data_IF_153073572570
#
_entry.id   IF_153073572570
#
_cell.length_a   1.000
_cell.length_b   1.000
_cell.length_c   1.000
_cell.angle_alpha   90.00
_cell.angle_beta   90.00
_cell.angle_gamma   90.00
#
_symmetry.space_group_name_H-M   'P 1'
#
loop_
_entity.id
_entity.type
_entity.pdbx_description
1 polymer ?
#
# COMPACT_ATOMS: atom_id res chain seq x y z
N UNK A 1 -9.21 15.40 10.45
CA UNK A 1 -8.07 14.75 10.44
C UNK A 1 -7.70 14.97 8.70
N UNK A 2 -6.14 15.28 8.99
CA UNK A 2 -5.28 15.42 7.80
C UNK A 2 -5.31 13.81 7.13
N UNK A 3 -5.90 13.29 6.36
CA UNK A 3 -5.20 12.46 5.56
C UNK A 3 -4.13 12.60 5.18
N UNK A 4 -3.20 11.97 5.82
CA UNK A 4 -2.16 12.61 5.01
C UNK A 4 -2.01 11.38 3.98
N UNK A 5 -1.92 11.30 2.72
CA UNK A 5 -1.61 11.19 1.16
C UNK A 5 -0.20 10.49 1.48
N UNK A 6 -0.19 9.36 2.01
CA UNK A 6 1.62 8.88 1.99
C UNK A 6 1.94 8.99 0.12
N UNK A 7 3.32 9.43 0.27
CA UNK A 7 3.91 9.34 -1.56
C UNK A 7 4.17 8.20 -1.57
N UNK A 8 3.74 7.31 -2.83
CA UNK A 8 4.04 5.59 -2.93
C UNK A 8 4.55 5.73 -4.40
N UNK A 9 5.60 5.45 -4.75
CA UNK A 9 6.47 5.72 -5.94
C UNK A 9 6.92 4.33 -6.14
N UNK A 10 6.69 4.01 -7.41
CA UNK A 10 7.64 3.26 -7.79
C UNK A 10 8.44 3.45 -8.89
N UNK A 11 10.02 3.28 -8.84
CA UNK A 11 10.65 3.51 -9.88
C UNK A 11 12.01 2.99 -10.13
N UNK A 12 12.04 2.61 -11.83
CA UNK A 12 12.95 1.78 -11.91
C UNK A 12 14.28 2.26 -11.74
N UNK A 13 15.47 1.42 -11.42
CA UNK A 13 16.82 1.36 -10.87
C UNK A 13 17.74 1.27 -11.81
N UNK A 14 17.62 -0.39 -12.86
CA UNK A 14 18.34 -0.54 -13.60
C UNK A 14 17.36 -1.48 -15.14
N UNK A 15 17.71 -2.25 -15.71
CA UNK A 15 17.24 -2.56 -16.49
C UNK A 15 16.56 -3.77 -16.01
N UNK A 16 16.82 -4.64 -14.80
CA UNK A 16 15.70 -5.53 -14.38
C UNK A 16 15.20 -5.53 -12.88
N UNK A 17 16.10 -4.00 -12.28
CA UNK A 17 15.12 -4.05 -10.87
C UNK A 17 14.23 -2.90 -10.86
N UNK A 18 13.58 -2.97 -10.01
CA UNK A 18 12.38 -1.54 -9.71
C UNK A 18 13.32 -1.61 -7.74
N UNK A 19 12.40 0.12 -7.90
CA UNK A 19 12.25 0.10 -6.33
C UNK A 19 11.09 0.56 -5.63
N UNK A 20 10.54 0.71 -4.47
CA UNK A 20 8.71 0.75 -4.05
C UNK A 20 9.74 1.63 -2.77
N UNK A 21 9.55 2.99 -3.15
CA UNK A 21 9.70 3.82 -2.26
C UNK A 21 8.44 4.63 -1.16
N UNK A 22 8.19 4.93 -0.29
CA UNK A 22 7.28 5.47 0.68
C UNK A 22 7.98 6.49 1.06
N UNK A 23 7.12 7.82 1.11
CA UNK A 23 7.41 8.83 1.56
C UNK A 23 8.90 8.96 1.52
N UNK A 24 9.55 8.95 0.47
CA UNK A 24 10.62 9.11 -0.33
C UNK A 24 12.28 8.09 0.22
N UNK A 25 11.29 6.92 1.25
CA UNK A 25 12.17 5.78 1.60
C UNK A 25 11.51 4.47 0.99
N UNK A 26 12.92 4.09 0.25
CA UNK A 26 12.43 2.65 -0.27
C UNK A 26 12.24 1.85 0.85
N UNK A 27 11.62 1.14 0.56
CA UNK A 27 10.70 -0.15 1.29
C UNK A 27 10.91 -1.78 0.84
N UNK A 28 10.87 -1.45 -0.51
CA UNK A 28 11.46 -2.83 -1.37
C UNK A 28 12.00 -2.12 -2.69
N UNK A 29 12.48 -3.56 -3.19
CA UNK A 29 14.08 -3.47 -4.68
C UNK A 29 13.43 -4.70 -5.04
N UNK A 30 13.05 -5.38 -6.26
CA UNK A 30 12.54 -6.43 -7.20
C UNK A 30 12.38 -6.18 -8.40
N UNK A 31 11.50 -7.43 -8.73
CA UNK A 31 10.62 -6.78 -9.91
C UNK A 31 9.99 -6.15 -10.56
N UNK A 32 9.21 -5.72 -11.83
CA UNK A 32 8.09 -4.37 -11.66
C UNK A 32 7.13 -4.98 -11.05
N UNK A 33 6.85 -6.25 -11.38
CA UNK A 33 5.41 -7.35 -10.30
C UNK A 33 5.71 -6.68 -9.29
N UNK A 34 6.67 -7.45 -9.25
CA UNK A 34 5.98 -7.28 -7.37
C UNK A 34 6.29 -5.86 -6.65
N UNK A 35 7.00 -5.36 -6.91
CA UNK A 35 6.74 -3.48 -6.58
C UNK A 35 5.22 -3.31 -6.95
N UNK A 36 4.77 -3.66 -8.02
CA UNK A 36 2.82 -3.22 -8.48
C UNK A 36 2.13 -3.53 -7.80
N UNK A 37 2.64 -5.28 -6.91
CA UNK A 37 1.79 -6.21 -6.24
C UNK A 37 1.73 -4.99 -4.77
N UNK A 38 2.97 -5.25 -4.48
CA UNK A 38 3.66 -4.25 -3.03
C UNK A 38 2.38 -3.00 -2.85
N UNK A 39 2.24 -1.90 -3.87
CA UNK A 39 1.91 -0.78 -4.11
C UNK A 39 0.25 -1.02 -4.38
N UNK A 40 -0.01 -1.78 -4.37
CA UNK A 40 -1.78 -2.44 -4.34
C UNK A 40 -2.49 -2.84 -3.23
N UNK A 41 -0.94 -3.07 -2.45
CA UNK A 41 -1.56 -3.48 -0.86
C UNK A 41 -1.06 -2.32 0.13
N UNK A 42 -0.15 -1.23 -0.13
CA UNK A 42 -0.08 -0.10 0.65
C UNK A 42 -0.80 1.01 0.19
N UNK A 43 -1.34 1.12 -0.96
CA UNK A 43 -2.35 2.06 -1.28
C UNK A 43 -3.51 2.04 -0.43
N UNK A 44 -3.69 3.28 0.14
CA UNK A 44 -4.93 3.12 1.05
C UNK A 44 -6.39 2.51 0.13
N UNK A 45 -6.94 1.47 0.38
CA UNK A 45 -7.96 1.02 -0.50
C UNK A 45 -9.45 2.16 -0.05
N UNK A 46 -9.39 2.59 -1.53
CA UNK A 46 -10.34 3.80 -1.36
C UNK A 46 -11.35 3.96 -0.46
N UNK A 47 -12.04 2.84 0.23
CA UNK A 47 -13.35 2.38 0.57
C UNK A 47 -12.32 2.27 2.38
N UNK A 48 -12.50 3.52 2.74
CA UNK A 48 -12.86 3.56 4.48
C UNK A 48 -13.94 2.67 4.72
N UNK A 49 -14.97 3.08 4.02
CA UNK A 49 -16.15 2.19 4.18
C UNK A 49 -15.59 0.88 4.66
N UNK A 50 -15.38 0.01 3.54
CA UNK A 50 -15.52 -1.12 3.71
C UNK A 50 -14.49 -1.17 4.63
N UNK A 51 -13.01 -1.18 4.80
CA UNK A 51 -12.22 -1.31 6.10
C UNK A 51 -13.29 -1.15 7.41
N UNK A 52 -14.13 0.14 7.32
CA UNK A 52 -14.89 0.17 8.72
C UNK A 52 -16.48 -0.91 8.57
N UNK A 53 -16.78 -1.46 7.47
CA UNK A 53 -17.24 -2.34 7.51
C UNK A 53 -17.01 -3.92 7.87
N UNK A 54 -15.48 -4.20 7.52
CA UNK A 54 -14.79 -5.38 7.96
C UNK A 54 -14.63 -5.43 9.23
N UNK A 55 -13.92 -4.31 9.96
CA UNK A 55 -14.12 -4.58 11.24
C UNK A 55 -15.30 -4.16 12.52
N UNK A 56 -16.06 -4.00 12.02
CA UNK A 56 -17.59 -3.96 12.48
C UNK A 56 -18.04 -5.14 12.30
N UNK A 57 -17.86 -5.87 11.52
CA UNK A 57 -18.15 -7.46 11.41
C UNK A 57 -17.17 -8.27 12.23
N UNK A 58 -16.20 -8.04 12.23
CA UNK A 58 -15.23 -8.54 13.36
C UNK A 58 -15.40 -8.44 14.78
N UNK A 59 -15.97 -7.13 15.33
CA UNK A 59 -16.31 -6.32 16.47
C UNK A 59 -17.73 -7.32 16.93
N UNK A 60 -18.48 -7.71 15.86
CA UNK A 60 -19.74 -8.78 16.19
C UNK A 60 -19.21 -10.00 16.48
N UNK A 61 -18.10 -10.54 15.73
CA UNK A 61 -17.62 -11.97 15.84
C UNK A 61 -17.39 -12.26 17.59
N UNK A 62 -16.50 -11.51 17.88
CA UNK A 62 -15.49 -11.34 18.94
C UNK A 62 -16.72 -11.29 19.96
N UNK A 63 -17.86 -11.35 20.56
CA UNK A 63 -18.75 -11.21 21.49
C UNK A 63 -19.38 -12.14 21.73
#
# INVERSE_FOLDING_TARGET
MKTQIRDIIVRRLDERRYALAVDGVVRYVGSEEECQRRLAMLAPKKDRADQDKALARLGRILR
#
